data_IF_042456836529
#
_entry.id   IF_042456836529
#
_cell.length_a   1.000
_cell.length_b   1.000
_cell.length_c   1.000
_cell.angle_alpha   90.00
_cell.angle_beta   90.00
_cell.angle_gamma   90.00
#
_symmetry.space_group_name_H-M   'P 1'
#
loop_
_entity.id
_entity.type
_entity.pdbx_description
1 polymer ?
#
# COMPACT_ATOMS: atom_id res chain seq x y z
N UNK A 1 20.10 -18.05 18.12
CA UNK A 1 19.10 -17.56 17.45
C UNK A 1 19.29 -16.08 17.22
N UNK A 2 19.38 -15.88 16.04
CA UNK A 2 19.37 -13.93 15.43
C UNK A 2 18.15 -13.57 15.65
N UNK A 3 17.85 -12.98 16.09
CA UNK A 3 16.66 -11.88 16.45
C UNK A 3 16.71 -11.11 15.10
N UNK A 4 16.23 -11.31 14.12
CA UNK A 4 15.87 -10.56 13.17
C UNK A 4 15.16 -9.73 13.93
N UNK A 5 16.06 -7.82 13.78
CA UNK A 5 14.98 -6.96 13.87
C UNK A 5 13.87 -6.91 13.54
N UNK A 6 13.08 -6.94 14.15
CA UNK A 6 11.44 -5.99 13.88
C UNK A 6 11.51 -5.64 12.65
N UNK A 7 11.13 -6.20 11.80
CA UNK A 7 11.48 -5.44 9.89
C UNK A 7 9.71 -4.31 10.28
N UNK A 8 10.52 -2.66 10.21
CA UNK A 8 9.03 -2.27 9.88
C UNK A 8 9.40 -1.89 8.59
N UNK A 9 8.51 -0.71 8.37
CA UNK A 9 8.44 -0.22 6.62
C UNK A 9 8.93 0.83 6.81
N UNK A 10 9.94 1.28 6.08
CA UNK A 10 10.87 2.41 5.55
C UNK A 10 10.29 3.16 5.26
N UNK A 11 9.79 3.27 4.16
CA UNK A 11 8.92 4.44 2.92
C UNK A 11 7.62 3.75 2.52
N UNK A 12 6.47 4.48 2.52
CA UNK A 12 5.60 4.37 1.81
C UNK A 12 5.24 5.55 0.71
N UNK A 13 4.79 5.08 0.07
CA UNK A 13 4.28 6.35 -1.20
C UNK A 13 2.74 5.75 -1.34
N UNK A 14 2.26 7.30 -1.99
CA UNK A 14 0.88 7.65 -2.47
C UNK A 14 1.19 8.57 -3.41
N UNK A 15 0.45 8.40 -4.46
CA UNK A 15 0.05 9.35 -5.83
C UNK A 15 -1.15 9.72 -6.14
N UNK A 16 -1.23 10.82 -6.65
CA UNK A 16 -2.51 10.89 -7.21
C UNK A 16 -2.06 11.15 -8.63
N UNK A 17 -2.72 11.83 -9.89
CA UNK A 17 -2.03 12.18 -11.25
C UNK A 17 -1.16 13.50 -11.31
N UNK A 18 -1.30 13.76 -10.50
CA UNK A 18 -0.44 15.19 -10.10
C UNK A 18 0.98 15.81 -8.81
N UNK A 19 0.63 15.02 -7.83
CA UNK A 19 1.41 14.67 -7.11
C UNK A 19 2.36 13.15 -6.81
N UNK A 20 2.95 12.84 -5.70
CA UNK A 20 3.80 11.83 -5.14
C UNK A 20 3.90 12.46 -3.52
N UNK A 21 3.42 11.61 -2.91
CA UNK A 21 4.07 12.08 -1.18
C UNK A 21 4.43 10.79 -0.75
N UNK A 22 5.68 11.08 -0.35
CA UNK A 22 7.06 9.85 0.22
C UNK A 22 6.70 10.42 1.76
N UNK A 23 6.83 9.44 2.40
CA UNK A 23 6.70 9.21 4.20
C UNK A 23 7.64 7.98 4.59
N UNK A 24 8.01 8.84 5.61
CA UNK A 24 9.13 8.31 6.20
C UNK A 24 8.64 7.65 7.23
N UNK A 25 8.39 5.91 7.27
CA UNK A 25 7.42 5.51 7.87
C UNK A 25 8.42 4.80 9.35
N UNK A 26 9.60 5.26 9.16
CA UNK A 26 10.98 4.97 10.27
C UNK A 26 10.26 6.33 11.47
N UNK A 27 10.08 7.44 10.67
CA UNK A 27 9.59 8.58 12.03
C UNK A 27 8.08 8.70 12.42
N UNK A 28 7.47 7.96 11.09
CA UNK A 28 5.81 8.44 10.98
C UNK A 28 5.11 7.34 11.33
N UNK A 29 5.40 6.19 11.77
CA UNK A 29 4.78 4.80 12.50
C UNK A 29 4.09 4.74 13.55
N UNK A 30 4.25 5.77 14.76
CA UNK A 30 3.36 6.22 15.58
C UNK A 30 2.35 7.36 15.03
N UNK A 31 2.40 8.40 14.64
CA UNK A 31 2.01 9.29 14.05
C UNK A 31 0.89 9.21 13.68
N UNK A 32 -0.42 9.77 15.16
CA UNK A 32 -1.45 9.93 14.91
C UNK A 32 -2.54 10.81 13.76
N UNK A 33 -1.70 11.88 13.42
CA UNK A 33 -1.84 12.62 13.02
C UNK A 33 -1.69 11.95 11.45
N UNK A 34 -0.67 11.53 11.37
CA UNK A 34 -0.73 10.33 10.07
C UNK A 34 -1.57 9.70 9.58
N UNK A 35 -2.40 8.32 10.43
CA UNK A 35 -3.13 7.74 10.68
C UNK A 35 -4.59 8.34 10.28
N UNK A 36 -4.73 9.25 10.78
CA UNK A 36 -6.15 10.37 10.90
C UNK A 36 -6.02 10.64 9.15
N UNK A 37 -5.42 11.49 8.72
CA UNK A 37 -5.42 11.30 7.44
C UNK A 37 -5.21 10.53 6.60
N UNK A 38 -4.67 9.48 6.82
CA UNK A 38 -4.92 8.14 5.90
C UNK A 38 -6.00 7.29 6.36
N UNK A 39 -6.32 7.25 7.42
CA UNK A 39 -7.96 6.80 7.24
C UNK A 39 -8.99 7.21 6.63
N UNK A 40 -8.94 9.11 6.78
CA UNK A 40 -9.60 9.50 6.26
C UNK A 40 -9.71 9.48 4.33
N UNK A 41 -8.97 9.07 3.68
CA UNK A 41 -8.34 8.83 2.64
C UNK A 41 -8.48 7.28 2.32
N UNK A 42 -8.32 6.52 2.78
CA UNK A 42 -8.34 4.69 2.72
C UNK A 42 -9.67 4.38 3.33
N UNK A 43 -10.46 4.85 4.14
CA UNK A 43 -12.11 4.80 4.49
C UNK A 43 -13.55 5.21 3.28
N UNK A 44 -12.04 6.26 2.49
CA UNK A 44 -13.31 7.14 1.62
C UNK A 44 -14.00 6.21 0.31
N UNK A 45 -15.25 5.84 0.30
CA UNK A 45 -15.90 5.37 -0.41
C UNK A 45 -16.13 6.33 -1.87
N UNK A 46 -15.57 7.42 -2.12
CA UNK A 46 -15.29 7.61 -3.35
C UNK A 46 -14.03 8.05 -3.74
N UNK A 47 -13.08 7.56 -3.11
CA UNK A 47 -11.21 7.79 -3.18
C UNK A 47 -11.53 6.18 -4.12
N UNK A 48 -10.84 5.54 -5.25
CA UNK A 48 -10.23 4.80 -5.84
C UNK A 48 -8.84 4.77 -4.88
N UNK A 49 -8.28 2.93 -4.50
CA UNK A 49 -7.39 3.01 -3.97
C UNK A 49 -6.80 2.01 -5.57
N UNK A 50 -5.65 2.32 -5.80
CA UNK A 50 -5.14 1.60 -6.59
C UNK A 50 -3.50 1.22 -6.23
N UNK A 51 -3.29 -0.31 -6.09
CA UNK A 51 -1.89 -0.59 -5.66
C UNK A 51 -1.43 -1.77 -6.51
N UNK A 52 -0.49 -2.52 -6.10
CA UNK A 52 -0.09 -3.57 -6.37
C UNK A 52 0.11 -4.42 -6.04
N UNK A 53 -0.17 -5.78 -6.19
CA UNK A 53 0.35 -6.70 -4.75
C UNK A 53 -0.24 -6.51 -3.31
N UNK A 54 -1.00 -5.40 -3.54
CA UNK A 54 -0.90 -4.81 -2.38
C UNK A 54 -1.58 -5.10 -0.91
N UNK A 55 -1.99 -6.83 -0.03
CA UNK A 55 -1.91 -7.56 0.14
C UNK A 55 -0.47 -7.73 0.85
N UNK A 56 0.44 -8.03 0.16
CA UNK A 56 1.92 -7.99 0.79
C UNK A 56 2.01 -6.71 1.54
N UNK A 57 1.89 -5.86 0.99
CA UNK A 57 1.71 -4.06 1.62
C UNK A 57 1.04 -3.81 2.68
N UNK A 58 0.11 -4.70 2.68
CA UNK A 58 -0.90 -4.26 4.22
C UNK A 58 -0.07 -5.08 4.92
N UNK A 59 -0.34 -6.64 4.78
CA UNK A 59 0.58 -7.50 5.94
C UNK A 59 1.60 -6.33 6.49
N UNK A 60 2.95 -6.11 5.97
CA UNK A 60 3.70 -5.87 6.12
C UNK A 60 3.81 -4.45 7.19
N UNK A 61 2.57 -3.63 6.54
CA UNK A 61 2.18 -2.56 7.57
C UNK A 61 1.33 -3.06 8.53
N UNK A 62 0.76 -3.70 8.23
CA UNK A 62 0.18 -4.52 10.03
C UNK A 62 1.07 -5.04 11.06
N UNK A 63 2.46 -5.64 10.24
CA UNK A 63 3.70 -6.09 11.24
C UNK A 63 4.20 -4.94 11.68
N UNK A 64 4.76 -4.28 10.48
CA UNK A 64 5.86 -3.56 10.61
C UNK A 64 5.48 -1.85 11.47
N UNK A 65 4.21 -1.55 11.36
CA UNK A 65 3.40 -0.35 12.17
C UNK A 65 2.09 -0.20 12.76
N UNK A 66 2.54 -1.64 13.92
CA UNK A 66 1.10 -1.82 14.37
C UNK A 66 0.17 -0.61 14.94
N UNK A 67 0.82 0.55 15.38
CA UNK A 67 -0.02 1.84 15.96
C UNK A 67 -1.13 2.34 14.73
N UNK A 68 -0.74 2.67 13.73
CA UNK A 68 -0.88 2.68 12.65
C UNK A 68 -2.31 1.41 12.02
N UNK A 69 -3.74 2.05 11.71
CA UNK A 69 -4.91 1.31 11.33
C UNK A 69 -5.87 1.61 10.59
N UNK A 70 -5.27 2.73 9.78
CA UNK A 70 -5.68 3.35 8.36
C UNK A 70 -6.21 2.03 7.20
N UNK A 71 -4.92 1.29 7.36
CA UNK A 71 -5.43 -0.19 6.54
C UNK A 71 -6.37 -1.13 6.64
N UNK A 72 -7.37 -0.98 7.72
CA UNK A 72 -7.73 -2.14 8.71
C UNK A 72 -9.18 -2.09 7.40
N UNK A 73 -9.86 -1.15 6.83
CA UNK A 73 -10.68 -0.96 5.93
C UNK A 73 -10.56 -0.40 5.07
N UNK A 74 -10.88 -0.71 3.72
CA UNK A 74 -10.15 0.18 2.38
C UNK A 74 -11.52 -0.79 1.55
N UNK A 75 -12.39 -0.21 0.98
CA UNK A 75 -13.54 -0.46 0.02
C UNK A 75 -13.03 -0.89 -0.89
N UNK A 76 -12.61 0.28 -1.52
CA UNK A 76 -12.16 0.41 -3.23
C UNK A 76 -10.76 0.27 -3.63
N UNK A 77 -10.79 -0.73 -2.55
CA UNK A 77 -8.99 -1.62 -3.45
C UNK A 77 -9.12 -2.18 -4.71
N UNK A 78 -8.62 -1.56 -5.47
CA UNK A 78 -8.36 -2.20 -6.98
C UNK A 78 -6.29 -2.57 -6.87
N UNK A 79 -6.60 -4.01 -6.80
CA UNK A 79 -5.20 -4.48 -7.03
C UNK A 79 -4.92 -5.07 -8.39
N UNK A 80 -4.00 -4.20 -8.92
CA UNK A 80 -3.85 -4.06 -10.57
C UNK A 80 -3.02 -5.17 -11.16
N UNK A 81 -2.35 -6.46 -10.00
CA UNK A 81 -1.19 -7.35 -11.09
C UNK A 81 -2.69 -8.29 -11.48
N UNK A 82 -3.49 -8.88 -10.81
CA UNK A 82 -4.32 -9.69 -10.95
C UNK A 82 -5.58 -9.43 -12.02
N UNK A 83 -5.16 -7.64 -12.13
CA UNK A 83 -6.48 -7.40 -12.79
C UNK A 83 -5.48 -7.54 -14.77
N UNK A 84 -4.50 -6.99 -14.24
CA UNK A 84 -3.33 -7.35 -15.73
C UNK A 84 -3.78 -8.49 -16.52
N UNK A 85 -3.41 -9.63 -15.58
CA UNK A 85 -3.24 -10.35 -15.79
C UNK A 85 -4.56 -11.45 -16.50
N UNK A 86 -5.61 -10.77 -16.13
CA UNK A 86 -6.53 -11.10 -16.38
C UNK A 86 -7.20 -10.27 -17.73
N UNK A 87 -6.84 -9.40 -17.79
CA UNK A 87 -7.03 -8.56 -19.42
C UNK A 87 -5.96 -8.72 -20.19
N UNK A 88 -4.74 -9.11 -19.98
CA UNK A 88 -4.07 -9.96 -21.23
C UNK A 88 -3.46 -11.08 -21.59
N UNK A 89 -4.58 -11.43 -20.63
CA UNK A 89 -4.60 -13.67 -20.78
C UNK A 89 -3.22 -13.81 -20.26
N UNK A 90 -2.12 -13.28 -19.73
CA UNK A 90 -0.96 -13.52 -19.15
C UNK A 90 -0.99 -14.23 -17.67
N UNK A 91 -0.04 -15.27 -17.71
CA UNK A 91 -0.06 -16.22 -16.71
C UNK A 91 0.30 -14.81 -15.52
N UNK A 92 0.15 -15.38 -14.48
CA UNK A 92 -0.02 -14.37 -12.96
C UNK A 92 1.37 -14.12 -12.38
N UNK A 93 1.86 -12.91 -11.94
CA UNK A 93 3.17 -12.50 -11.26
C UNK A 93 3.89 -11.51 -12.24
N UNK A 94 3.08 -10.97 -12.94
CA UNK A 94 3.75 -9.96 -13.74
C UNK A 94 4.42 -8.69 -12.94
N UNK A 95 5.52 -8.25 -13.09
CA UNK A 95 6.04 -7.31 -11.99
C UNK A 95 5.66 -5.50 -12.81
N UNK A 96 5.86 -4.50 -11.68
CA UNK A 96 5.50 -3.45 -12.02
C UNK A 96 5.76 -3.02 -13.57
N UNK A 97 6.90 -3.09 -13.54
CA UNK A 97 7.45 -2.85 -14.84
C UNK A 97 6.55 -3.08 -16.21
N UNK A 98 6.42 -4.10 -15.80
CA UNK A 98 5.32 -4.93 -17.39
C UNK A 98 4.25 -4.23 -17.40
N UNK A 99 3.59 -3.70 -16.28
CA UNK A 99 2.51 -3.16 -16.19
C UNK A 99 2.32 -1.87 -16.59
N UNK A 100 3.69 -0.82 -16.48
CA UNK A 100 3.84 0.39 -16.42
C UNK A 100 4.06 0.98 -18.17
N UNK A 101 4.57 -0.50 -18.71
CA UNK A 101 5.13 -0.46 -20.25
C UNK A 101 4.09 -0.66 -21.07
N UNK A 102 3.20 -1.25 -20.57
CA UNK A 102 1.78 -1.44 -21.51
C UNK A 102 0.89 -0.77 -21.83
#
# INVERSE_FOLDING_TARGET
MIKFNVTTVALMQIGDKRNIFLFDMKALNESEVLDEHLTKVFDNDKIDIIGMSFHNDLREIAFGCPKLKFFKKIENLYDVQPMFASIYKKSDGQGLTKIVDA
#
